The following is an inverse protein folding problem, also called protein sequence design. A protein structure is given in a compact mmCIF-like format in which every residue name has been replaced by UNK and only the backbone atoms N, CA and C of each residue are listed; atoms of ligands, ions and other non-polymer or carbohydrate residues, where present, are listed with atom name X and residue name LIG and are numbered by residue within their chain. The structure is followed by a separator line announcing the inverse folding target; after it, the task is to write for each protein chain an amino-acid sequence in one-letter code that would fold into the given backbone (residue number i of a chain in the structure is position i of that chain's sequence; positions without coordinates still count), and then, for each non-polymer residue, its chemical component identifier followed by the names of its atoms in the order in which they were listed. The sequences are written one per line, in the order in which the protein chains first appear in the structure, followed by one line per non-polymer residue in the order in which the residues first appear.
data_IF_643785405102
#
_entry.id   IF_643785405102
#
_cell.length_a   1.000
_cell.length_b   1.000
_cell.length_c   1.000
_cell.angle_alpha   90.00
_cell.angle_beta   90.00
_cell.angle_gamma   90.00
#
_symmetry.space_group_name_H-M   'P 1'
#
loop_
_entity.id
_entity.type
_entity.pdbx_description
1 polymer ?
#
# COMPACT_ATOMS: atom_id res chain seq x y z
N UNK A 1 -16.23 4.32 25.45
CA UNK A 1 -14.85 2.63 25.16
C UNK A 1 -13.71 3.93 24.47
N UNK A 2 -12.42 3.41 24.73
CA UNK A 2 -11.38 4.22 24.62
C UNK A 2 -10.99 3.27 23.73
N UNK A 3 -10.54 4.15 22.30
CA UNK A 3 -9.76 3.70 21.27
C UNK A 3 -8.56 4.43 21.17
N UNK A 4 -7.40 3.66 20.00
CA UNK A 4 -6.05 4.34 19.65
C UNK A 4 -6.08 5.49 18.95
N UNK A 5 -7.71 5.18 17.93
CA UNK A 5 -7.27 6.01 16.66
C UNK A 5 -9.07 6.19 16.78
N UNK A 6 -9.41 7.42 16.16
CA UNK A 6 -10.89 7.04 15.60
C UNK A 6 -10.83 8.65 14.22
N UNK A 7 -11.46 7.76 13.03
CA UNK A 7 -11.82 8.31 11.88
C UNK A 7 -13.46 8.63 11.87
N UNK A 8 -13.45 10.46 11.79
CA UNK A 8 -14.84 10.47 12.07
C UNK A 8 -15.48 10.92 10.71
N UNK A 9 -16.52 10.52 10.74
CA UNK A 9 -17.63 11.01 9.50
C UNK A 9 -16.83 10.49 8.45
N UNK A 10 -16.48 9.71 7.61
CA UNK A 10 -15.54 9.68 6.39
C UNK A 10 -16.97 8.88 5.74
N UNK A 11 -17.12 8.65 4.47
CA UNK A 11 -17.21 7.69 3.36
C UNK A 11 -16.63 6.78 3.46
N UNK A 12 -17.15 5.51 4.17
CA UNK A 12 -16.47 4.19 4.02
C UNK A 12 -16.71 3.41 2.99
N UNK A 13 -15.70 2.99 2.69
CA UNK A 13 -15.73 2.00 1.51
C UNK A 13 -15.08 0.39 2.16
N UNK A 14 -15.31 -0.57 2.21
CA UNK A 14 -14.80 -1.35 2.86
C UNK A 14 -14.39 -2.71 2.45
N UNK A 15 -14.17 -2.83 0.91
CA UNK A 15 -13.82 -3.31 -0.08
C UNK A 15 -14.81 -5.09 -0.09
N UNK A 16 -16.24 -4.93 0.52
CA UNK A 16 -17.26 -5.69 0.69
C UNK A 16 -18.14 -6.42 -0.36
N UNK A 17 -17.92 -5.12 -1.62
CA UNK A 17 -18.55 -4.88 -2.40
C UNK A 17 -19.93 -4.33 -2.45
N UNK A 18 -20.53 -3.67 -0.89
CA UNK A 18 -21.54 -2.96 -0.44
C UNK A 18 -21.30 -1.90 -0.36
N UNK A 19 -22.39 -0.91 -1.20
CA UNK A 19 -22.70 0.26 -1.07
C UNK A 19 -22.13 1.38 -0.02
N UNK A 20 -21.15 2.04 -0.40
CA UNK A 20 -20.27 2.49 0.44
C UNK A 20 -21.03 3.85 1.06
N UNK A 21 -20.74 4.21 2.50
CA UNK A 21 -21.98 4.80 3.87
C UNK A 21 -21.02 5.65 4.28
N UNK A 22 -21.67 6.80 5.28
CA UNK A 22 -20.98 7.35 6.00
C UNK A 22 -20.80 6.88 7.45
N UNK A 23 -19.74 7.29 7.94
CA UNK A 23 -19.54 6.18 9.03
C UNK A 23 -17.87 6.74 9.75
N UNK A 24 -18.87 6.53 11.08
CA UNK A 24 -16.72 6.39 11.79
C UNK A 24 -16.02 5.16 12.10
N UNK A 25 -14.60 5.25 11.86
CA UNK A 25 -13.69 3.69 11.94
C UNK A 25 -12.91 3.91 13.61
N UNK A 26 -13.01 3.50 14.36
CA UNK A 26 -12.20 2.77 15.54
C UNK A 26 -10.92 1.91 15.26
N UNK A 27 -9.88 2.30 16.01
CA UNK A 27 -8.77 1.58 15.82
C UNK A 27 -7.98 1.31 16.93
N UNK A 28 -8.31 -0.42 16.92
CA UNK A 28 -7.34 -0.92 18.29
C UNK A 28 -6.40 -1.17 18.42
N UNK A 29 -5.34 -0.98 19.02
CA UNK A 29 -4.36 -2.38 18.87
C UNK A 29 -3.62 -2.30 17.31
N UNK A 30 -3.54 -1.81 16.04
CA UNK A 30 -3.40 -1.46 15.02
C UNK A 30 -4.37 -2.36 13.72
N UNK A 31 -5.88 -2.96 14.15
CA UNK A 31 -6.93 -3.71 13.74
C UNK A 31 -8.19 -2.30 13.93
N UNK A 32 -9.10 -2.54 13.10
CA UNK A 32 -10.46 -1.89 13.12
C UNK A 32 -11.16 -2.64 13.81
N UNK A 33 -11.41 -2.36 14.95
CA UNK A 33 -11.90 -2.43 16.07
C UNK A 33 -13.43 -2.15 15.93
N UNK A 34 -14.23 -1.50 15.08
CA UNK A 34 -15.98 -0.82 14.87
C UNK A 34 -15.73 0.26 13.87
N UNK A 35 -16.73 -0.37 13.08
CA UNK A 35 -16.99 0.90 11.86
C UNK A 35 -19.06 0.99 12.31
N UNK A 36 -18.95 2.17 12.49
CA UNK A 36 -20.74 2.48 12.24
C UNK A 36 -20.30 4.38 13.17
N UNK A 37 -21.81 4.41 13.64
CA UNK A 37 -22.79 5.90 14.70
C UNK A 37 -21.28 5.38 15.87
N UNK A 38 -20.28 6.35 16.34
CA UNK A 38 -19.43 5.78 18.01
C UNK A 38 -19.62 7.24 18.21
N UNK A 39 -20.59 7.45 18.80
CA UNK A 39 -21.11 8.43 19.41
C UNK A 39 -20.84 8.63 21.19
N UNK A 40 -20.10 9.21 21.40
CA UNK A 40 -19.40 9.43 23.09
C UNK A 40 -17.79 8.54 22.95
N UNK A 41 -17.40 7.71 21.86
CA UNK A 41 -16.65 7.14 21.81
C UNK A 41 -14.88 8.43 21.81
N UNK A 42 -13.53 7.94 22.30
CA UNK A 42 -12.96 8.52 22.66
C UNK A 42 -11.60 7.87 22.08
N UNK A 43 -10.91 9.01 21.68
CA UNK A 43 -9.36 8.25 21.52
C UNK A 43 -8.12 9.66 21.86
N UNK A 44 -7.06 8.95 21.73
CA UNK A 44 -6.24 9.93 21.81
C UNK A 44 -5.91 10.82 20.22
N UNK A 45 -6.22 10.09 19.67
CA UNK A 45 -6.56 10.59 18.03
C UNK A 45 -7.38 10.20 17.09
N UNK A 46 -8.18 11.45 17.00
CA UNK A 46 -9.32 12.07 16.21
C UNK A 46 -8.71 12.03 14.76
N UNK A 47 -9.43 11.74 13.85
CA UNK A 47 -9.10 12.23 12.37
C UNK A 47 -10.53 12.37 11.94
N UNK A 48 -10.46 13.61 11.54
CA UNK A 48 -11.87 14.44 10.53
C UNK A 48 -11.71 13.89 9.48
N UNK A 49 -12.57 13.14 8.76
CA UNK A 49 -12.90 12.42 7.63
C UNK A 49 -13.90 13.22 7.00
N UNK A 50 -14.79 14.21 7.23
CA UNK A 50 -15.91 14.13 6.71
C UNK A 50 -15.71 15.35 5.34
N UNK A 51 -16.18 14.24 4.14
CA UNK A 51 -16.33 14.99 2.98
C UNK A 51 -15.28 14.25 2.15
N UNK A 52 -14.44 13.02 3.00
CA UNK A 52 -13.30 12.60 2.42
C UNK A 52 -13.59 10.69 2.52
N UNK A 53 -12.99 9.83 1.70
CA UNK A 53 -13.54 8.07 1.33
C UNK A 53 -12.35 7.73 2.15
N UNK A 54 -12.25 6.62 3.36
CA UNK A 54 -12.18 6.16 3.97
C UNK A 54 -12.17 4.57 3.52
N UNK A 55 -11.10 4.13 2.98
CA UNK A 55 -10.55 2.63 2.13
C UNK A 55 -9.84 2.34 2.72
N UNK A 56 -9.71 0.56 2.60
CA UNK A 56 -8.21 0.12 2.49
C UNK A 56 -7.18 0.89 1.78
N UNK A 57 -6.01 0.82 2.38
CA UNK A 57 -5.09 1.30 1.38
C UNK A 57 -4.78 0.26 0.14
N UNK A 58 -4.60 0.83 -0.63
CA UNK A 58 -4.00 0.48 -1.99
C UNK A 58 -3.23 -1.03 -2.25
N UNK A 59 -3.43 -2.13 -2.58
CA UNK A 59 -2.01 -2.84 -2.84
C UNK A 59 -1.57 -2.86 -4.50
N UNK A 60 -0.73 -2.56 -4.77
CA UNK A 60 -0.19 -2.12 -6.26
C UNK A 60 0.33 -3.94 -6.39
N UNK A 61 -0.13 -4.71 -7.29
CA UNK A 61 0.55 -5.95 -6.96
C UNK A 61 1.39 -6.22 -8.39
N UNK A 62 1.62 -5.25 -9.45
CA UNK A 62 2.42 -5.07 -10.55
C UNK A 62 3.34 -4.11 -10.81
N UNK A 63 4.56 -3.54 -9.60
CA UNK A 63 5.54 -3.02 -9.43
C UNK A 63 6.80 -3.23 -9.83
N UNK A 64 7.80 -2.58 -10.53
CA UNK A 64 9.17 -2.50 -10.73
C UNK A 64 10.29 -1.63 -9.43
N UNK A 65 9.71 -1.88 -8.23
CA UNK A 65 10.28 -0.61 -7.45
C UNK A 65 11.99 -1.58 -6.70
N UNK A 66 12.03 -2.85 -7.20
CA UNK A 66 13.46 -3.39 -6.92
C UNK A 66 14.58 -2.45 -6.49
N UNK A 67 14.80 -1.97 -7.82
CA UNK A 67 16.02 -1.10 -7.92
C UNK A 67 15.87 0.49 -7.03
N UNK A 68 14.43 0.63 -7.22
CA UNK A 68 14.10 1.76 -6.64
C UNK A 68 14.60 1.78 -5.35
N UNK A 69 14.07 1.34 -4.21
CA UNK A 69 14.44 1.08 -2.29
C UNK A 69 15.54 1.14 -2.31
N UNK A 70 16.45 0.75 -3.08
CA UNK A 70 18.16 1.41 -2.84
C UNK A 70 18.09 2.88 -2.60
N UNK A 71 17.69 3.38 -3.19
CA UNK A 71 17.85 5.44 -3.40
C UNK A 71 16.50 6.20 -2.67
N UNK A 72 15.32 4.79 -2.88
CA UNK A 72 14.26 5.83 -2.16
C UNK A 72 13.25 4.46 -1.25
N UNK A 73 13.98 4.15 -0.04
CA UNK A 73 13.22 3.15 0.54
C UNK A 73 11.66 3.22 1.10
N UNK A 74 11.06 4.33 0.38
CA UNK A 74 9.99 4.72 1.09
C UNK A 74 8.47 4.67 0.00
N UNK A 75 9.39 4.01 -1.46
CA UNK A 75 8.56 3.57 -2.82
C UNK A 75 7.63 5.01 -2.88
N UNK A 76 8.53 5.94 -2.90
CA UNK A 76 7.49 7.30 -3.50
C UNK A 76 7.64 7.10 -5.21
N UNK A 77 6.67 7.94 -5.92
CA UNK A 77 5.35 8.56 -5.15
C UNK A 77 4.24 7.50 -4.96
N UNK A 78 4.23 6.70 -4.93
CA UNK A 78 2.81 5.29 -5.01
C UNK A 78 2.67 5.89 -3.79
N UNK A 79 3.38 5.84 -2.42
CA UNK A 79 2.59 6.17 -0.82
C UNK A 79 1.64 7.35 -0.84
N UNK A 80 2.38 8.35 -1.93
CA UNK A 80 1.75 9.71 -2.10
C UNK A 80 0.02 9.79 -2.46
N UNK A 81 -0.26 8.16 -3.40
CA UNK A 81 -1.57 7.67 -4.16
C UNK A 81 -2.22 7.14 -3.04
N UNK A 82 -1.78 6.56 -2.11
CA UNK A 82 -2.50 5.96 -0.98
C UNK A 82 -2.31 4.39 -1.48
N UNK A 83 -1.55 4.13 -2.13
CA UNK A 83 -0.67 2.96 -2.10
C UNK A 83 0.12 2.42 -0.69
N UNK A 84 -0.44 1.50 0.06
CA UNK A 84 0.28 0.93 1.29
C UNK A 84 1.23 -0.31 1.55
N UNK A 85 0.98 -0.84 -0.21
CA UNK A 85 1.90 -2.25 -0.45
C UNK A 85 1.96 -2.44 -1.43
N UNK A 86 2.91 -2.91 -2.27
CA UNK A 86 3.49 -3.25 -3.71
C UNK A 86 4.39 -4.16 -3.31
N UNK A 87 3.78 -5.10 -4.65
CA UNK A 87 4.29 -6.49 -4.61
C UNK A 87 5.33 -6.23 -5.68
N UNK A 88 7.03 -6.44 -5.82
CA UNK A 88 7.46 -6.94 -6.91
C UNK A 88 7.85 -8.17 -7.47
N UNK A 89 8.31 -8.25 -8.46
CA UNK A 89 8.85 -9.51 -9.11
C UNK A 89 7.66 -10.21 -10.05
N UNK A 90 6.20 -9.36 -10.06
CA UNK A 90 4.91 -10.16 -10.67
C UNK A 90 5.22 -10.32 -12.42
N UNK A 91 6.40 -9.50 -12.56
CA UNK A 91 6.26 -9.15 -14.06
C UNK A 91 7.06 -10.28 -14.70
N UNK A 92 8.30 -11.04 -13.61
CA UNK A 92 9.03 -12.06 -13.87
C UNK A 92 10.62 -11.58 -13.57
N UNK A 93 10.44 -10.27 -13.34
CA UNK A 93 11.52 -9.09 -13.35
C UNK A 93 11.91 -8.97 -11.55
N UNK A 94 12.59 -9.41 -11.35
CA UNK A 94 12.93 -9.09 -9.72
C UNK A 94 14.82 -9.13 -9.64
N UNK A 95 15.36 -8.46 -8.84
CA UNK A 95 16.58 -8.16 -8.50
C UNK A 95 16.92 -9.76 -7.06
N UNK A 96 15.96 -10.01 -6.43
CA UNK A 96 15.75 -10.49 -5.02
C UNK A 96 14.85 -11.56 -5.03
N UNK A 97 15.41 -13.28 -5.23
CA UNK A 97 16.91 -13.06 -4.91
C UNK A 97 17.11 -13.29 -6.45
N UNK A 98 18.79 -13.09 -6.54
CA UNK A 98 19.90 -12.80 -7.82
C UNK A 98 20.82 -13.47 -7.71
N UNK A 99 21.59 -13.94 -8.47
CA UNK A 99 22.86 -14.32 -9.20
C UNK A 99 23.39 -13.05 -8.72
N UNK A 100 25.24 -13.56 -8.42
CA UNK A 100 25.85 -12.32 -8.19
C UNK A 100 25.87 -11.25 -8.98
N UNK A 101 26.17 -11.83 -10.76
CA UNK A 101 26.33 -11.13 -11.74
C UNK A 101 25.20 -10.13 -12.12
N UNK A 102 23.76 -10.30 -11.53
CA UNK A 102 23.00 -9.73 -11.58
C UNK A 102 23.15 -8.29 -10.97
N UNK A 103 23.66 -8.59 -9.75
CA UNK A 103 23.97 -7.80 -8.41
C UNK A 103 24.87 -6.92 -9.31
N UNK A 104 25.92 -6.96 -10.31
CA UNK A 104 27.05 -6.39 -10.47
C UNK A 104 26.71 -5.84 -11.69
N UNK A 105 26.17 -5.80 -12.68
CA UNK A 105 25.26 -5.33 -13.38
C UNK A 105 24.91 -3.55 -13.61
N UNK A 106 26.06 -2.48 -13.64
CA UNK A 106 25.34 -1.32 -13.63
C UNK A 106 23.91 -0.87 -14.71
N UNK A 107 23.29 -1.44 -15.02
CA UNK A 107 22.31 -0.87 -15.84
C UNK A 107 21.33 -2.26 -16.43
N UNK A 108 19.98 -2.31 -16.33
CA UNK A 108 19.59 -3.16 -17.05
C UNK A 108 19.07 -2.78 -18.75
N UNK A 109 19.89 -1.82 -19.04
CA UNK A 109 19.70 -1.60 -20.38
C UNK A 109 21.51 -1.60 -21.02
N UNK A 110 21.80 -2.34 -20.34
CA UNK A 110 23.40 -2.78 -21.12
C UNK A 110 23.11 -4.01 -21.51
N UNK A 111 23.51 -4.37 -22.79
CA UNK A 111 23.19 -4.89 -24.25
C UNK A 111 23.72 -6.14 -24.01
N UNK A 112 23.88 -6.96 -22.68
CA UNK A 112 24.54 -7.90 -22.06
C UNK A 112 23.27 -8.63 -21.44
N UNK A 113 22.23 -7.63 -20.98
CA UNK A 113 21.10 -8.37 -19.99
C UNK A 113 19.99 -8.31 -21.39
N UNK A 114 19.82 -7.76 -22.30
CA UNK A 114 18.63 -7.66 -23.81
C UNK A 114 18.70 -9.17 -23.83
N UNK A 115 19.65 -10.35 -24.11
CA UNK A 115 19.60 -11.35 -24.60
C UNK A 115 19.09 -12.65 -23.60
N UNK A 116 17.61 -12.40 -23.87
CA UNK A 116 17.09 -13.42 -23.37
C UNK A 116 17.20 -14.34 -24.34
N UNK A 117 17.57 -16.14 -24.17
CA UNK A 117 17.28 -16.81 -24.64
C UNK A 117 16.31 -16.79 -25.54
N UNK A 118 16.08 -16.38 -26.99
CA UNK A 118 14.41 -17.20 -27.75
C UNK A 118 15.02 -18.68 -27.19
N UNK A 119 13.48 -18.58 -26.99
CA UNK A 119 13.38 -20.50 -26.61
C UNK A 119 12.84 -20.57 -27.79
N UNK A 120 13.58 -22.14 -28.28
CA UNK A 120 13.05 -22.38 -29.83
C UNK A 120 12.56 -23.43 -28.80
#
# INVERSE_FOLDING_TARGET
MEFDCIVRGGRVVDGSGQASRVADLAIQSGRVAAIGQLDGATAPEVIDAAGLVVMPGIVDHHTHYDPQLDFDPCATPSCFHGVTTVVSGHCGFSIAPCTCLLYTSPSPRDATLSRMPSSA
#
